data_IF_597912417120
#
_entry.id   IF_597912417120
#
_cell.length_a   1.000
_cell.length_b   1.000
_cell.length_c   1.000
_cell.angle_alpha   90.00
_cell.angle_beta   90.00
_cell.angle_gamma   90.00
#
_symmetry.space_group_name_H-M   'P 1'
#
loop_
_entity.id
_entity.type
_entity.pdbx_description
1 polymer ?
#
# COMPACT_ATOMS: atom_id res chain seq x y z
N UNK A 1 -6.32 -3.22 -56.39
CA UNK A 1 -6.36 -2.60 -55.03
C UNK A 1 -5.72 -3.81 -54.10
N UNK A 2 -5.90 -4.46 -54.32
CA UNK A 2 -4.72 -5.58 -53.28
C UNK A 2 -3.92 -5.85 -53.01
N UNK A 3 -2.79 -5.72 -53.70
CA UNK A 3 -1.35 -5.99 -53.26
C UNK A 3 -0.54 -4.94 -52.31
N UNK A 4 -1.39 -3.56 -52.17
CA UNK A 4 -1.04 -2.64 -51.38
C UNK A 4 -1.05 -3.02 -49.89
N UNK A 5 -2.19 -3.37 -49.55
CA UNK A 5 -3.20 -3.63 -47.76
C UNK A 5 -1.99 -4.64 -47.62
N UNK A 6 -0.84 -5.42 -48.27
CA UNK A 6 -0.75 -6.77 -47.80
C UNK A 6 0.64 -6.82 -47.55
N UNK A 7 1.30 -5.99 -47.74
CA UNK A 7 2.82 -4.84 -47.42
C UNK A 7 3.03 -4.25 -46.62
N UNK A 8 1.56 -3.28 -46.28
CA UNK A 8 1.62 -2.22 -45.02
C UNK A 8 0.99 -3.11 -43.42
N UNK A 9 0.23 -4.21 -43.86
CA UNK A 9 0.03 -5.24 -42.59
C UNK A 9 1.28 -6.02 -42.10
N UNK A 10 2.07 -6.26 -43.47
CA UNK A 10 3.11 -6.98 -42.77
C UNK A 10 5.06 -5.97 -42.25
N UNK A 11 4.46 -4.80 -43.25
CA UNK A 11 5.15 -3.64 -42.36
C UNK A 11 4.81 -3.54 -40.95
N UNK A 12 3.61 -3.24 -40.28
CA UNK A 12 3.37 -3.60 -38.91
C UNK A 12 3.22 -3.91 -38.57
N UNK A 13 3.42 -5.32 -38.70
CA UNK A 13 3.74 -6.90 -37.99
C UNK A 13 5.02 -6.48 -37.87
N UNK A 14 5.90 -5.88 -38.70
CA UNK A 14 7.77 -6.10 -38.31
C UNK A 14 7.73 -5.46 -37.16
N UNK A 15 7.28 -3.86 -37.66
CA UNK A 15 7.37 -2.91 -36.97
C UNK A 15 6.74 -3.30 -35.09
N UNK A 16 5.93 -4.08 -35.48
CA UNK A 16 5.42 -4.50 -33.76
C UNK A 16 6.36 -5.42 -33.29
N UNK A 17 7.01 -5.97 -33.98
CA UNK A 17 7.57 -7.69 -33.34
C UNK A 17 9.01 -6.72 -32.90
N UNK A 18 9.27 -5.93 -33.67
CA UNK A 18 10.91 -5.34 -33.09
C UNK A 18 10.81 -3.83 -32.39
N UNK A 19 9.40 -3.76 -31.67
CA UNK A 19 9.21 -2.51 -31.02
C UNK A 19 9.25 -1.54 -31.31
N UNK A 20 9.19 -0.93 -33.08
CA UNK A 20 8.77 0.30 -33.57
C UNK A 20 7.70 0.85 -33.82
N UNK A 21 6.63 0.05 -32.96
CA UNK A 21 5.67 0.39 -33.38
C UNK A 21 4.75 1.68 -31.98
N UNK A 22 3.68 2.13 -32.98
CA UNK A 22 2.50 3.04 -31.55
C UNK A 22 2.73 1.61 -30.62
N UNK A 23 2.74 2.33 -29.78
CA UNK A 23 2.89 1.44 -28.16
C UNK A 23 4.02 1.37 -27.54
N UNK A 24 5.00 1.83 -28.38
CA UNK A 24 6.55 2.02 -27.74
C UNK A 24 6.71 2.40 -26.19
N UNK A 25 7.22 2.00 -25.37
CA UNK A 25 7.26 2.62 -23.92
C UNK A 25 7.62 4.26 -23.89
N UNK A 26 7.92 4.73 -25.00
CA UNK A 26 8.29 6.11 -25.30
C UNK A 26 7.07 7.12 -25.39
N UNK A 27 5.71 6.18 -25.74
CA UNK A 27 4.54 7.40 -25.74
C UNK A 27 4.66 7.92 -24.27
N UNK A 28 4.44 9.24 -24.40
CA UNK A 28 4.09 10.30 -23.54
C UNK A 28 3.28 9.41 -22.07
N UNK A 29 3.51 9.98 -20.98
CA UNK A 29 2.59 9.88 -19.52
C UNK A 29 0.95 10.42 -20.21
N UNK A 30 0.26 9.44 -20.27
CA UNK A 30 -1.10 10.01 -20.47
C UNK A 30 -1.80 10.04 -18.85
N UNK A 31 -2.80 11.10 -18.53
CA UNK A 31 -3.46 11.14 -17.43
C UNK A 31 -4.58 10.68 -18.24
N UNK A 32 -4.20 9.52 -18.00
CA UNK A 32 -5.53 8.42 -18.14
C UNK A 32 -6.74 8.36 -16.33
N UNK A 33 -7.57 7.42 -16.26
CA UNK A 33 -8.13 7.39 -15.23
C UNK A 33 -7.74 6.01 -15.21
N UNK A 34 -7.30 4.97 -14.27
CA UNK A 34 -6.78 3.61 -14.06
C UNK A 34 -7.92 3.07 -13.65
N UNK A 35 -8.52 3.72 -12.51
CA UNK A 35 -9.31 2.86 -11.65
C UNK A 35 -8.99 1.77 -10.65
N UNK A 36 -7.94 1.57 -10.44
CA UNK A 36 -7.09 0.93 -10.16
C UNK A 36 -7.93 0.18 -8.62
N UNK A 37 -8.56 1.56 -7.97
CA UNK A 37 -9.14 1.26 -6.33
C UNK A 37 -10.35 0.35 -6.81
N UNK A 38 -11.41 0.12 -8.01
CA UNK A 38 -12.17 -0.71 -7.96
C UNK A 38 -12.00 -2.22 -8.03
N UNK A 39 -10.73 -2.04 -8.78
CA UNK A 39 -10.34 -3.60 -9.35
C UNK A 39 -9.66 -4.23 -7.67
N UNK A 40 -10.30 -5.17 -6.25
CA UNK A 40 -9.88 -6.00 -5.24
C UNK A 40 -9.48 -6.24 -5.49
N UNK A 41 -9.06 -7.67 -6.45
CA UNK A 41 -8.16 -8.56 -6.70
C UNK A 41 -6.98 -8.47 -7.35
N UNK A 42 -6.86 -7.24 -7.10
CA UNK A 42 -5.38 -6.51 -8.46
C UNK A 42 -4.62 -5.76 -7.19
N UNK A 43 -5.69 -4.96 -6.15
CA UNK A 43 -4.75 -4.52 -4.80
C UNK A 43 -4.29 -5.61 -4.16
N UNK A 44 -5.48 -7.10 -3.82
CA UNK A 44 -5.14 -7.72 -3.30
C UNK A 44 -3.26 -8.89 -3.38
N UNK A 45 -3.41 -8.60 -4.72
CA UNK A 45 -2.78 -9.33 -5.26
C UNK A 45 -0.94 -8.35 -5.41
N UNK A 46 -1.56 -7.16 -5.20
CA UNK A 46 -0.16 -5.54 -5.21
C UNK A 46 0.32 -6.36 -3.38
N UNK A 47 -0.75 -5.90 -2.54
CA UNK A 47 -0.12 -5.97 -1.55
C UNK A 47 0.79 -7.21 -1.09
N UNK A 48 0.10 -8.47 -1.54
CA UNK A 48 0.97 -9.71 -1.22
C UNK A 48 1.67 -9.74 -1.87
N UNK A 49 2.46 -9.58 -2.99
CA UNK A 49 3.49 -9.67 -3.91
C UNK A 49 4.70 -8.67 -3.47
N UNK A 50 4.16 -7.05 -3.68
CA UNK A 50 5.12 -5.67 -3.29
C UNK A 50 5.03 -5.38 -1.84
N UNK A 51 6.48 -5.44 -1.37
CA UNK A 51 6.55 -5.22 0.21
C UNK A 51 6.31 -3.59 -0.12
N UNK A 52 6.51 -2.96 -1.31
CA UNK A 52 6.84 -1.56 -0.89
C UNK A 52 5.32 -1.31 -1.08
N UNK A 53 3.99 -1.93 -1.75
CA UNK A 53 2.95 -1.88 -1.47
C UNK A 53 2.11 -2.21 0.14
N UNK A 54 2.80 -3.23 0.55
CA UNK A 54 2.95 -3.61 2.18
C UNK A 54 2.73 -2.20 2.93
N UNK A 55 4.02 -1.59 3.09
CA UNK A 55 4.50 -0.63 3.50
C UNK A 55 3.98 0.89 3.67
N UNK A 56 3.33 0.94 2.05
CA UNK A 56 2.59 2.31 1.78
C UNK A 56 1.30 1.92 2.74
N UNK A 57 0.46 1.05 2.84
CA UNK A 57 -0.58 0.70 3.80
C UNK A 57 -0.21 0.56 5.07
N UNK A 58 1.01 -0.22 5.39
CA UNK A 58 1.10 -0.43 6.90
C UNK A 58 1.61 0.75 7.71
N UNK A 59 2.83 0.82 7.36
CA UNK A 59 3.37 2.04 7.97
C UNK A 59 2.68 3.64 8.78
N UNK A 60 2.15 3.88 7.42
CA UNK A 60 1.18 5.10 8.46
C UNK A 60 0.00 4.69 9.56
N UNK A 61 -0.53 3.41 9.11
CA UNK A 61 -1.24 2.89 10.14
C UNK A 61 -0.65 2.76 11.32
N UNK A 62 0.30 2.10 11.44
CA UNK A 62 1.07 1.87 12.28
C UNK A 62 1.71 2.78 13.36
N UNK A 63 2.31 4.35 12.59
CA UNK A 63 2.30 5.35 13.25
C UNK A 63 1.52 6.20 13.64
N UNK A 64 0.11 5.84 13.33
CA UNK A 64 -0.98 6.67 13.48
C UNK A 64 -1.50 6.29 15.15
N UNK A 65 -1.03 4.65 15.38
CA UNK A 65 -1.59 4.30 16.34
C UNK A 65 -0.66 3.30 17.21
N UNK A 66 0.55 4.18 17.14
CA UNK A 66 1.64 3.14 17.66
C UNK A 66 1.68 3.78 19.14
N UNK A 67 1.35 5.40 19.16
CA UNK A 67 0.99 5.79 20.36
C UNK A 67 0.33 5.85 20.80
N UNK A 68 -0.98 5.84 22.52
CA UNK A 68 -1.83 6.09 23.02
C UNK A 68 -2.47 7.68 22.46
N UNK A 69 -3.24 7.72 23.54
CA UNK A 69 -4.20 9.12 23.89
C UNK A 69 -3.48 9.19 25.20
N UNK A 70 -3.27 10.84 25.58
CA UNK A 70 -3.11 11.71 27.15
C UNK A 70 -4.31 12.05 27.26
N UNK A 71 -5.13 10.86 28.26
CA UNK A 71 -6.59 11.74 28.87
C UNK A 71 -6.47 12.09 29.77
N UNK A 72 -7.37 13.40 29.82
CA UNK A 72 -7.60 14.47 31.09
C UNK A 72 -8.99 15.01 31.24
N UNK A 73 -8.91 15.51 32.32
CA UNK A 73 -10.49 16.34 32.51
C UNK A 73 -11.59 14.75 33.33
N UNK A 74 -11.14 13.95 33.32
CA UNK A 74 -11.84 12.53 34.07
C UNK A 74 -11.48 13.10 35.88
N UNK A 75 -12.55 12.49 36.42
CA UNK A 75 -12.69 12.58 38.13
C UNK A 75 -11.22 12.10 38.60
N UNK A 76 -10.54 11.30 37.90
CA UNK A 76 -8.91 11.20 38.84
C UNK A 76 -8.66 10.02 38.35
N UNK A 77 -7.27 9.28 38.38
CA UNK A 77 -6.16 8.64 37.69
C UNK A 77 -6.81 7.44 37.01
N UNK A 78 -7.78 6.95 38.09
CA UNK A 78 -8.08 5.02 38.01
C UNK A 78 -9.21 5.19 37.18
N UNK A 79 -10.06 6.24 36.72
CA UNK A 79 -11.27 6.30 36.06
C UNK A 79 -10.26 6.23 34.20
N UNK A 80 -9.06 7.06 34.41
CA UNK A 80 -8.28 7.25 33.07
C UNK A 80 -7.67 5.37 32.96
N UNK A 81 -7.40 4.64 33.81
CA UNK A 81 -6.51 3.73 33.89
C UNK A 81 -7.74 2.44 33.82
N UNK A 82 -8.90 3.06 34.58
CA UNK A 82 -10.12 1.75 33.84
C UNK A 82 -10.27 1.50 32.53
N UNK A 83 -10.53 3.39 31.96
CA UNK A 83 -11.23 3.78 30.52
C UNK A 83 -9.53 3.12 29.34
N UNK A 84 -8.70 2.96 29.75
CA UNK A 84 -7.33 2.38 29.02
C UNK A 84 -7.19 1.19 29.02
N UNK A 85 -7.57 0.34 29.89
CA UNK A 85 -7.70 -0.94 30.47
C UNK A 85 -8.98 -1.55 29.41
N UNK A 86 -9.85 -1.14 29.25
CA UNK A 86 -11.02 -1.53 27.79
C UNK A 86 -10.85 -1.11 26.87
N UNK A 87 -9.48 -0.44 26.21
CA UNK A 87 -9.42 0.23 25.11
C UNK A 87 -8.15 -1.22 25.03
N UNK A 88 -7.33 -1.62 25.93
CA UNK A 88 -6.39 -2.49 25.56
C UNK A 88 -7.18 -4.11 25.46
N UNK A 89 -7.80 -4.21 26.74
CA UNK A 89 -8.68 -5.75 26.32
C UNK A 89 -9.52 -6.12 25.20
N UNK A 90 -9.72 -5.17 24.73
CA UNK A 90 -10.87 -5.23 23.67
C UNK A 90 -10.04 -5.02 22.11
N UNK A 91 -8.62 -4.55 22.55
CA UNK A 91 -7.94 -4.54 20.71
C UNK A 91 -8.10 -3.02 20.29
N UNK A 92 -8.76 -2.21 20.81
CA UNK A 92 -9.17 -0.99 20.43
C UNK A 92 -8.52 -0.36 18.74
N UNK A 93 -6.72 -0.16 19.81
CA UNK A 93 -6.04 0.43 18.87
C UNK A 93 -5.46 -0.43 17.55
N UNK A 94 -5.33 -1.63 17.79
CA UNK A 94 -5.36 -2.60 16.60
C UNK A 94 -6.31 -2.44 15.16
N UNK A 95 -7.51 -2.63 16.00
CA UNK A 95 -9.05 -2.62 15.29
C UNK A 95 -8.92 -1.11 14.31
N UNK A 96 -8.27 -0.10 14.73
CA UNK A 96 -8.40 1.73 14.70
C UNK A 96 -7.38 1.17 13.65
N UNK A 97 -5.98 0.48 14.01
CA UNK A 97 -4.77 0.19 12.99
C UNK A 97 -5.35 -0.75 11.30
N UNK A 98 -6.22 -1.58 11.69
CA UNK A 98 -6.35 -2.67 11.11
C UNK A 98 -7.55 -1.74 10.19
N UNK A 99 -8.26 -1.23 10.50
CA UNK A 99 -9.53 0.31 10.21
C UNK A 99 -8.33 1.01 8.79
N UNK A 100 -7.45 1.61 9.02
CA UNK A 100 -6.62 2.73 8.34
C UNK A 100 -5.81 2.09 7.49
N UNK A 101 -5.41 0.68 7.46
CA UNK A 101 -4.79 -0.16 7.16
C UNK A 101 -5.22 -0.56 5.76
N UNK A 102 -7.09 -0.79 5.75
CA UNK A 102 -7.62 -0.95 4.59
C UNK A 102 -8.37 -0.12 3.89
N UNK A 103 -8.66 1.58 4.75
CA UNK A 103 -9.03 2.38 4.26
C UNK A 103 -7.83 3.10 3.32
N UNK A 104 -6.81 3.28 3.75
CA UNK A 104 -5.67 3.18 2.37
C UNK A 104 -5.20 2.64 1.30
N UNK A 105 -5.73 0.77 1.82
CA UNK A 105 -5.49 -0.19 0.49
C UNK A 105 -6.37 0.01 -0.53
N UNK A 106 -7.81 0.00 0.25
CA UNK A 106 -9.26 0.01 -0.63
C UNK A 106 -9.86 1.10 -0.86
N UNK A 107 -9.38 2.43 -0.08
CA UNK A 107 -9.71 4.36 -0.44
C UNK A 107 -11.56 3.67 0.73
N UNK A 108 -11.43 2.50 1.59
CA UNK A 108 -12.38 2.83 2.49
C UNK A 108 -12.84 1.71 3.04
N UNK A 109 -12.90 2.11 4.76
CA UNK A 109 -13.03 1.23 5.86
C UNK A 109 -13.70 1.94 7.08
N UNK A 110 -14.63 1.18 7.54
CA UNK A 110 -15.50 1.28 8.75
C UNK A 110 -15.24 0.43 9.61
N UNK A 111 -15.23 1.10 10.94
CA UNK A 111 -15.07 0.30 12.24
C UNK A 111 -16.18 0.92 13.19
N UNK A 112 -16.95 -0.88 12.98
CA UNK A 112 -18.47 -0.87 13.56
C UNK A 112 -18.34 -0.96 15.24
N UNK A 113 -18.82 0.16 15.87
CA UNK A 113 -19.11 0.06 17.54
C UNK A 113 -19.94 -1.26 17.75
N UNK A 114 -19.64 -2.70 18.06
CA UNK A 114 -20.56 -3.35 18.91
C UNK A 114 -20.68 -3.58 20.06
N UNK A 115 -22.12 -3.08 20.14
CA UNK A 115 -22.65 -2.76 21.64
C UNK A 115 -23.61 -3.80 21.70
N UNK A 116 -23.70 -4.92 22.61
CA UNK A 116 -24.49 -5.97 23.30
C UNK A 116 -25.47 -5.50 23.66
N UNK A 117 -26.83 -6.06 23.17
CA UNK A 117 -28.30 -5.49 23.23
C UNK A 117 -29.14 -4.55 22.45
N UNK A 118 -27.73 -4.14 21.59
CA UNK A 118 -28.52 -2.90 20.56
C UNK A 118 -28.45 -3.12 19.46
N UNK A 119 -29.77 -3.04 18.46
CA UNK A 119 -29.41 -2.96 17.35
C UNK A 119 -28.53 -1.89 15.83
N UNK A 120 -27.69 -2.95 15.50
CA UNK A 120 -26.90 -1.61 14.75
C UNK A 120 -27.51 -0.74 13.63
N UNK A 121 -28.61 -0.92 13.57
CA UNK A 121 -29.53 -0.52 12.83
C UNK A 121 -30.20 0.90 13.13
N UNK A 122 -30.16 1.16 14.53
CA UNK A 122 -30.44 2.43 14.82
C UNK A 122 -29.44 3.17 15.53
N UNK A 123 -29.81 4.87 15.18
CA UNK A 123 -29.07 5.61 15.69
C UNK A 123 -28.51 5.41 17.47
N UNK A 124 -27.32 5.33 16.97
CA UNK A 124 -26.38 5.62 18.47
C UNK A 124 -26.78 6.22 19.47
N UNK A 125 -27.37 6.25 20.78
CA UNK A 125 -27.59 6.74 21.84
C UNK A 125 -26.53 6.22 23.10
N UNK A 126 -25.01 7.34 22.90
CA UNK A 126 -24.19 6.91 23.70
C UNK A 126 -24.77 6.59 25.51
N UNK A 127 -25.54 7.36 25.74
CA UNK A 127 -26.40 7.57 27.34
C UNK A 127 -27.42 6.30 27.61
N UNK A 128 -27.61 5.43 26.40
CA UNK A 128 -28.62 4.23 26.90
C UNK A 128 -27.29 2.84 26.83
N UNK A 129 -25.83 3.13 26.82
CA UNK A 129 -24.96 2.06 27.07
C UNK A 129 -24.64 1.73 28.54
N UNK A 130 -24.81 0.69 28.44
CA UNK A 130 -25.30 -0.20 30.19
C UNK A 130 -23.39 0.00 30.10
N UNK A 131 -22.87 -0.33 31.65
CA UNK A 131 -21.22 -1.01 31.95
C UNK A 131 -21.49 -2.35 31.24
N UNK A 132 -20.06 -2.52 30.86
CA UNK A 132 -19.87 -3.81 30.25
C UNK A 132 -20.65 -3.86 28.50
N UNK A 133 -21.20 -3.21 28.06
CA UNK A 133 -22.15 -3.83 27.03
C UNK A 133 -21.19 -3.42 25.66
N UNK A 134 -20.04 -2.14 25.53
CA UNK A 134 -19.18 -2.36 24.35
C UNK A 134 -18.29 -3.55 24.77
N UNK A 135 -18.60 -4.56 23.04
CA UNK A 135 -17.84 -5.38 22.84
C UNK A 135 -16.62 -5.64 22.09
N UNK A 136 -16.22 -4.23 21.43
CA UNK A 136 -14.90 -3.60 21.03
C UNK A 136 -15.40 -3.59 19.47
N UNK A 137 -14.63 -3.33 18.63
CA UNK A 137 -14.63 -2.82 17.29
C UNK A 137 -14.71 -4.08 16.30
N UNK A 138 -15.80 -3.71 15.29
CA UNK A 138 -15.76 -4.90 13.87
C UNK A 138 -15.48 -3.92 12.77
N UNK A 139 -14.04 -4.37 12.22
CA UNK A 139 -13.58 -3.91 10.94
C UNK A 139 -13.92 -4.31 9.78
N UNK A 140 -15.04 -3.66 8.34
CA UNK A 140 -15.23 -3.92 7.47
C UNK A 140 -14.81 -3.07 6.87
N UNK A 141 -14.23 -3.16 5.31
CA UNK A 141 -13.90 -2.98 4.43
C UNK A 141 -14.87 -2.49 3.47
N UNK A 142 -14.90 -1.16 2.41
CA UNK A 142 -14.98 -1.09 1.55
C UNK A 142 -15.92 -2.11 0.60
N UNK A 143 -15.47 -3.30 0.32
CA UNK A 143 -15.96 -4.59 -0.44
C UNK A 143 -17.10 -4.80 0.33
N UNK A 144 -16.77 -4.73 1.75
CA UNK A 144 -17.86 -5.59 2.73
C UNK A 144 -19.25 -5.22 2.80
N UNK A 145 -19.16 -3.57 3.19
CA UNK A 145 -20.38 -2.90 2.98
C UNK A 145 -20.50 -2.27 2.17
N UNK A 146 -21.74 -1.71 1.64
CA UNK A 146 -22.33 -0.91 0.35
C UNK A 146 -22.95 0.28 1.34
N UNK A 147 -22.59 1.16 0.72
CA UNK A 147 -23.03 2.76 1.38
C UNK A 147 -24.68 3.58 0.50
N UNK A 148 -25.77 3.79 1.59
CA UNK A 148 -26.73 3.62 1.03
C UNK A 148 -26.78 5.42 0.01
N UNK A 149 -26.81 5.69 -0.88
CA UNK A 149 -26.61 6.87 -1.57
C UNK A 149 -27.62 7.63 -1.78
N UNK A 150 -28.82 7.08 -1.21
CA UNK A 150 -30.53 7.72 -1.77
C UNK A 150 -30.50 7.79 -0.01
N UNK A 151 -30.48 7.43 0.93
CA UNK A 151 -30.50 8.37 2.17
C UNK A 151 -29.29 8.56 2.88
N UNK A 152 -29.13 10.04 2.69
CA UNK A 152 -27.54 10.78 2.98
C UNK A 152 -28.39 11.72 4.59
N UNK A 153 -27.34 12.09 5.41
CA UNK A 153 -27.54 12.42 6.66
C UNK A 153 -27.21 14.34 5.98
N UNK A 154 -28.91 14.70 6.41
CA UNK A 154 -29.46 15.87 6.19
C UNK A 154 -29.41 16.57 7.27
N UNK A 155 -28.90 16.55 8.80
CA UNK A 155 -28.23 17.26 9.47
C UNK A 155 -27.29 18.05 9.34
N UNK A 156 -27.24 19.16 9.81
CA UNK A 156 -25.93 20.07 9.94
C UNK A 156 -24.66 19.72 10.48
N UNK A 157 -23.97 19.56 10.02
CA UNK A 157 -22.87 18.56 11.35
C UNK A 157 -21.52 18.59 9.77
N UNK A 158 -20.75 17.59 11.22
CA UNK A 158 -19.27 17.07 10.11
C UNK A 158 -19.83 16.00 9.38
N UNK A 159 -21.11 14.91 9.29
CA UNK A 159 -21.67 14.06 8.69
C UNK A 159 -22.14 14.37 7.46
N UNK A 160 -22.18 15.70 7.22
CA UNK A 160 -23.57 16.54 6.31
C UNK A 160 -23.42 15.64 5.15
N UNK A 161 -23.97 15.13 4.14
CA UNK A 161 -23.56 14.67 2.79
C UNK A 161 -23.28 13.09 2.94
N UNK A 162 -23.09 12.34 3.75
CA UNK A 162 -22.48 11.14 3.98
C UNK A 162 -23.31 10.05 4.07
N UNK A 163 -23.47 9.19 3.87
CA UNK A 163 -24.47 8.33 3.94
C UNK A 163 -24.87 7.43 5.08
N UNK A 164 -26.47 8.10 5.26
CA UNK A 164 -26.72 7.55 6.59
C UNK A 164 -26.70 6.11 6.92
N UNK A 165 -26.63 4.92 6.55
CA UNK A 165 -26.69 3.57 6.16
C UNK A 165 -25.83 2.92 5.15
N UNK A 166 -24.98 1.80 6.06
CA UNK A 166 -24.24 1.07 5.28
C UNK A 166 -24.67 -0.62 5.11
N UNK A 167 -25.15 -1.17 4.29
CA UNK A 167 -25.92 -2.13 4.31
C UNK A 167 -24.33 -3.12 4.26
N UNK A 168 -24.78 -4.18 5.01
CA UNK A 168 -23.72 -5.08 5.18
C UNK A 168 -23.89 -6.36 3.99
N UNK A 169 -23.17 -6.52 2.80
CA UNK A 169 -23.08 -7.46 1.62
C UNK A 169 -22.25 -8.66 1.89
N UNK A 170 -21.31 -8.67 3.14
CA UNK A 170 -21.23 -10.07 3.15
C UNK A 170 -21.14 -11.41 4.11
N UNK A 171 -21.09 -12.55 4.12
CA UNK A 171 -21.37 -13.07 4.51
C UNK A 171 -20.83 -13.86 5.61
N UNK A 172 -19.55 -13.11 5.65
CA UNK A 172 -18.52 -14.32 6.79
C UNK A 172 -18.53 -12.75 7.95
N UNK A 173 -19.26 -12.43 8.34
CA UNK A 173 -19.23 -11.32 9.60
C UNK A 173 -20.31 -11.54 10.76
N UNK A 174 -21.14 -12.43 10.48
CA UNK A 174 -22.64 -12.40 11.48
C UNK A 174 -23.14 -11.25 11.55
N UNK A 175 -23.42 -10.26 10.56
CA UNK A 175 -23.76 -9.03 10.65
C UNK A 175 -24.50 -9.35 8.98
N UNK A 176 -24.78 -10.27 9.09
CA UNK A 176 -25.10 -10.66 7.32
C UNK A 176 -26.82 -9.90 7.04
N UNK A 177 -26.94 -8.91 5.60
CA UNK A 177 -27.70 -8.44 4.98
C UNK A 177 -28.78 -7.75 6.23
N UNK A 178 -27.22 -7.05 7.23
CA UNK A 178 -27.85 -5.70 8.58
C UNK A 178 -27.60 -4.34 7.49
N UNK A 179 -28.12 -3.89 8.01
CA UNK A 179 -28.25 -2.24 7.85
C UNK A 179 -27.28 -1.59 9.06
N UNK A 180 -26.36 -0.88 8.95
CA UNK A 180 -25.42 -0.40 9.93
C UNK A 180 -26.04 1.43 9.96
N UNK A 181 -26.19 1.96 10.92
CA UNK A 181 -26.09 3.18 11.12
C UNK A 181 -25.20 3.83 11.26
N UNK A 182 -24.51 4.98 10.63
CA UNK A 182 -23.76 5.80 10.31
C UNK A 182 -23.51 6.23 11.77
N UNK A 183 -23.75 6.51 12.41
CA UNK A 183 -23.46 7.15 14.37
C UNK A 183 -23.12 5.93 15.02
N UNK A 184 -22.88 5.07 14.50
CA UNK A 184 -22.14 3.43 14.87
C UNK A 184 -20.96 3.56 14.61
N UNK A 185 -20.05 3.94 13.04
CA UNK A 185 -19.42 3.62 12.87
C UNK A 185 -18.24 4.76 12.85
N UNK A 186 -16.88 4.47 12.85
CA UNK A 186 -15.39 5.08 12.73
C UNK A 186 -15.26 4.84 11.23
N UNK A 187 -15.67 5.92 10.33
CA UNK A 187 -15.55 6.05 8.72
C UNK A 187 -14.08 6.02 9.09
N UNK A 188 -13.45 5.99 8.06
CA UNK A 188 -11.83 6.09 7.64
C UNK A 188 -11.81 5.84 6.13
N UNK A 189 -11.52 7.22 5.52
CA UNK A 189 -11.56 7.05 3.73
C UNK A 189 -10.00 6.95 3.47
N UNK A 190 -9.55 6.65 2.06
CA UNK A 190 -8.35 6.72 1.78
C UNK A 190 -7.75 8.02 1.55
N UNK A 191 -7.42 8.31 0.20
CA UNK A 191 -7.46 9.33 -0.44
C UNK A 191 -8.64 10.24 -0.89
N UNK A 192 -8.91 11.22 -0.33
CA UNK A 192 -10.07 12.67 -0.46
C UNK A 192 -10.01 13.23 -2.14
N UNK A 193 -10.86 12.69 -2.86
CA UNK A 193 -11.39 12.38 -4.39
C UNK A 193 -11.80 14.30 -4.37
N UNK A 194 -12.16 14.67 -5.34
CA UNK A 194 -12.98 15.64 -5.78
C UNK A 194 -14.68 15.24 -5.92
N UNK A 195 -15.34 16.13 -5.81
CA UNK A 195 -16.70 15.70 -5.19
C UNK A 195 -17.59 14.67 -6.90
N UNK A 196 -17.34 14.70 -7.96
CA UNK A 196 -18.25 13.94 -9.10
C UNK A 196 -16.98 12.28 -9.09
N UNK A 197 -15.80 12.28 -8.63
CA UNK A 197 -14.82 11.23 -8.51
C UNK A 197 -15.66 10.27 -7.27
N UNK A 198 -15.13 11.23 -5.98
CA UNK A 198 -16.14 10.71 -4.95
C UNK A 198 -17.66 9.66 -4.86
N UNK A 199 -18.25 10.67 -5.76
CA UNK A 199 -20.19 9.99 -6.02
C UNK A 199 -19.72 8.87 -7.19
N UNK A 200 -19.09 8.78 -7.91
CA UNK A 200 -18.54 7.96 -8.73
C UNK A 200 -18.02 6.49 -7.97
N UNK A 201 -17.32 6.71 -7.09
CA UNK A 201 -16.51 6.19 -5.74
C UNK A 201 -17.71 5.53 -5.01
N UNK A 202 -19.08 5.61 -4.94
CA UNK A 202 -20.17 5.25 -3.75
C UNK A 202 -20.05 6.34 -2.18
N UNK A 203 -19.27 7.61 -3.00
CA UNK A 203 -18.57 8.15 -1.93
C UNK A 203 -17.25 7.71 -0.95
N UNK A 204 -16.93 6.98 -1.54
CA UNK A 204 -15.51 6.60 -0.84
C UNK A 204 -14.29 6.70 -1.16
N UNK A 205 -13.20 7.24 -0.40
CA UNK A 205 -11.96 7.75 -1.52
C UNK A 205 -11.30 6.57 -2.30
N UNK A 206 -10.08 7.00 -2.66
CA UNK A 206 -8.96 6.41 -3.46
C UNK A 206 -8.13 6.32 -2.81
N UNK A 207 -7.76 4.45 -3.09
CA UNK A 207 -6.46 3.93 -2.48
C UNK A 207 -5.51 4.70 -3.07
N UNK A 208 -4.14 4.57 -1.72
CA UNK A 208 -3.28 5.67 -1.78
C UNK A 208 -2.13 4.56 -3.16
N UNK A 209 -2.88 3.57 -3.32
CA UNK A 209 -1.93 2.59 -4.41
C UNK A 209 -2.44 3.15 -5.93
N UNK A 210 -3.42 4.04 -6.20
CA UNK A 210 -3.38 4.19 -7.53
C UNK A 210 -2.77 5.37 -8.10
N UNK A 211 -2.58 6.41 -7.35
CA UNK A 211 -1.45 7.40 -7.81
C UNK A 211 -0.23 6.67 -7.71
N UNK A 212 0.09 5.73 -7.35
CA UNK A 212 1.67 5.07 -7.46
C UNK A 212 1.84 3.98 -9.17
N UNK A 213 0.76 3.83 -8.84
CA UNK A 213 0.76 2.06 -9.73
C UNK A 213 2.68 2.86 -11.02
N UNK A 214 1.77 3.73 -11.41
CA UNK A 214 3.16 3.87 -12.66
C UNK A 214 4.56 3.57 -12.44
N UNK A 215 4.69 4.57 -11.06
CA UNK A 215 6.09 4.21 -10.47
C UNK A 215 6.27 2.91 -9.60
N UNK A 216 4.96 2.58 -9.08
CA UNK A 216 5.44 1.31 -8.41
C UNK A 216 5.87 0.19 -9.81
N UNK A 217 5.51 0.22 -10.71
CA UNK A 217 5.69 -0.37 -11.96
C UNK A 217 6.86 -0.40 -12.28
N UNK A 218 7.05 1.21 -13.10
CA UNK A 218 8.72 1.23 -13.34
C UNK A 218 9.50 1.27 -12.64
N UNK A 219 9.57 0.95 -10.68
CA UNK A 219 10.45 0.59 -9.54
C UNK A 219 10.96 -0.86 -9.49
N UNK A 220 9.43 -1.99 -9.86
CA UNK A 220 9.13 -3.13 -9.95
C UNK A 220 10.27 -3.81 -10.94
N UNK A 221 9.71 -2.97 -11.87
CA UNK A 221 10.62 -3.34 -13.32
C UNK A 221 11.83 -2.98 -13.53
N UNK A 222 12.47 -1.66 -13.26
CA UNK A 222 13.85 -1.58 -12.75
C UNK A 222 15.09 -2.42 -11.81
N UNK A 223 14.06 -3.00 -10.70
CA UNK A 223 14.83 -3.75 -9.80
C UNK A 223 15.26 -5.07 -10.49
N UNK A 224 13.90 -5.89 -10.99
CA UNK A 224 14.22 -6.82 -11.78
C UNK A 224 14.93 -6.75 -12.76
N UNK A 225 15.35 -6.36 -13.38
CA UNK A 225 15.74 -5.70 -14.71
C UNK A 225 17.28 -5.16 -14.08
N UNK A 226 17.40 -4.89 -13.34
CA UNK A 226 18.86 -4.62 -12.81
C UNK A 226 19.59 -5.95 -12.18
N UNK A 227 18.78 -7.13 -11.41
CA UNK A 227 18.59 -8.28 -11.07
C UNK A 227 18.83 -9.05 -12.19
N UNK A 228 18.40 -9.40 -12.98
CA UNK A 228 18.56 -9.56 -14.49
C UNK A 228 20.41 -9.62 -15.30
N UNK A 229 20.46 -8.18 -15.42
CA UNK A 229 21.49 -7.76 -15.54
C UNK A 229 22.89 -8.24 -14.80
N UNK A 230 22.61 -8.46 -13.54
CA UNK A 230 23.65 -9.21 -12.22
C UNK A 230 24.08 -10.75 -12.81
N UNK A 231 22.98 -11.33 -13.65
CA UNK A 231 22.97 -12.18 -13.99
C UNK A 231 23.10 -12.57 -14.91
N UNK A 232 23.35 -11.59 -16.64
CA UNK A 232 23.82 -11.44 -17.60
C UNK A 232 25.29 -10.87 -17.54
N UNK A 233 25.86 -10.72 -16.24
CA UNK A 233 27.00 -9.86 -16.53
C UNK A 233 27.99 -10.67 -16.92
N UNK A 234 27.92 -12.51 -16.87
CA UNK A 234 28.86 -13.08 -17.11
C UNK A 234 28.31 -14.18 -18.51
N UNK A 235 27.99 -13.25 -19.50
CA UNK A 235 27.44 -13.56 -20.58
C UNK A 235 28.94 -13.77 -21.41
N UNK A 236 28.81 -15.24 -21.48
CA UNK A 236 29.85 -16.07 -22.55
C UNK A 236 29.80 -16.12 -23.71
N UNK A 237 30.69 -15.91 -24.62
CA UNK A 237 30.22 -15.73 -25.84
C UNK A 237 31.20 -17.12 -26.52
N UNK A 238 31.29 -18.38 -26.83
CA UNK A 238 31.78 -19.35 -27.66
C UNK A 238 31.18 -19.34 -29.24
N UNK A 239 32.19 -19.02 -30.01
CA UNK A 239 32.47 -18.72 -31.55
C UNK A 239 33.19 -20.14 -32.25
N UNK A 240 31.51 -20.77 -32.70
CA UNK A 240 31.91 -22.03 -33.44
C UNK A 240 31.76 -22.05 -34.88
N UNK A 241 33.07 -22.55 -35.71
CA UNK A 241 33.22 -22.68 -36.73
C UNK A 241 32.07 -23.47 -37.98
N UNK A 242 30.65 -22.75 -38.60
CA UNK A 242 30.08 -23.53 -39.07
C UNK A 242 28.72 -23.93 -38.57
N UNK A 243 28.66 -23.14 -37.49
CA UNK A 243 27.53 -23.57 -36.58
C UNK A 243 26.39 -23.50 -37.19
N UNK A 244 25.95 -22.16 -38.19
CA UNK A 244 24.50 -22.61 -39.16
C UNK A 244 24.59 -23.93 -40.08
N UNK A 245 25.51 -24.47 -40.30
CA UNK A 245 25.73 -25.70 -41.29
C UNK A 245 25.28 -26.70 -40.45
N UNK A 246 25.91 -26.75 -39.05
CA UNK A 246 25.58 -27.63 -38.19
C UNK A 246 24.14 -27.97 -37.51
N UNK A 247 23.83 -26.59 -37.14
CA UNK A 247 22.23 -26.79 -36.68
C UNK A 247 21.38 -26.76 -38.55
N UNK A 248 21.67 -26.61 -39.61
CA UNK A 248 20.57 -27.29 -40.55
C UNK A 248 20.62 -28.66 -40.63
N UNK A 249 22.01 -29.29 -40.55
CA UNK A 249 22.30 -30.61 -41.19
C UNK A 249 21.54 -31.69 -40.05
N UNK A 250 21.61 -31.19 -38.78
CA UNK A 250 21.49 -31.54 -37.59
C UNK A 250 22.41 -33.10 -37.41
N UNK A 251 22.16 -34.05 -36.77
CA UNK A 251 22.52 -35.66 -36.37
C UNK A 251 23.88 -35.57 -35.87
N UNK A 252 24.59 -36.32 -36.07
CA UNK A 252 25.67 -36.72 -34.99
C UNK A 252 26.58 -35.60 -34.80
N UNK A 253 26.92 -34.43 -35.78
CA UNK A 253 27.58 -33.22 -35.26
C UNK A 253 26.95 -32.39 -34.59
N UNK A 254 25.40 -32.34 -34.84
CA UNK A 254 24.66 -31.48 -33.63
C UNK A 254 25.15 -31.98 -32.31
N UNK A 255 24.18 -33.58 -32.79
CA UNK A 255 24.46 -34.37 -31.20
C UNK A 255 25.65 -33.90 -30.11
N UNK A 256 27.16 -34.30 -31.49
CA UNK A 256 28.64 -33.79 -30.65
C UNK A 256 28.94 -32.60 -30.15
N UNK A 257 28.21 -31.47 -30.90
CA UNK A 257 28.42 -30.06 -30.15
C UNK A 257 27.42 -30.06 -29.23
N UNK A 258 26.12 -30.32 -28.53
CA UNK A 258 25.56 -30.54 -27.62
C UNK A 258 26.44 -30.52 -26.35
N UNK A 259 26.90 -31.81 -27.10
CA UNK A 259 27.83 -32.52 -25.60
C UNK A 259 28.81 -31.80 -25.16
N UNK A 260 29.74 -31.60 -26.00
CA UNK A 260 30.95 -30.42 -26.11
C UNK A 260 30.87 -29.27 -25.29
N UNK A 261 29.29 -28.36 -25.55
CA UNK A 261 28.80 -26.93 -24.58
C UNK A 261 28.72 -28.02 -22.92
N UNK A 262 27.76 -29.39 -23.33
CA UNK A 262 27.58 -29.50 -22.07
C UNK A 262 28.52 -30.10 -20.82
N UNK A 263 30.08 -30.50 -21.49
CA UNK A 263 31.14 -30.70 -21.00
C UNK A 263 31.89 -29.26 -20.63
N UNK A 264 31.89 -28.61 -21.72
CA UNK A 264 32.41 -26.91 -21.62
C UNK A 264 32.05 -26.57 -19.56
N UNK A 265 30.65 -26.32 -19.92
CA UNK A 265 29.99 -25.88 -18.95
C UNK A 265 29.92 -26.57 -17.57
N UNK A 266 29.92 -28.07 -17.82
CA UNK A 266 30.64 -28.78 -16.52
C UNK A 266 31.78 -28.29 -15.70
N UNK A 267 32.95 -27.90 -16.67
CA UNK A 267 34.00 -27.78 -16.65
C UNK A 267 34.14 -26.34 -15.71
N UNK A 268 33.78 -25.49 -16.10
CA UNK A 268 33.61 -23.99 -16.04
C UNK A 268 32.88 -23.77 -14.71
N UNK A 269 31.95 -24.45 -14.12
CA UNK A 269 31.22 -24.51 -12.62
C UNK A 269 32.15 -24.85 -11.88
N UNK A 270 33.26 -26.00 -12.36
CA UNK A 270 33.79 -26.33 -10.71
C UNK A 270 35.31 -25.80 -10.33
N UNK A 271 35.87 -25.10 -11.67
CA UNK A 271 37.42 -25.14 -11.17
C UNK A 271 37.59 -23.52 -12.18
N UNK A 272 36.68 -22.93 -12.36
CA UNK A 272 37.12 -21.74 -13.22
C UNK A 272 37.88 -22.02 -14.65
N UNK A 273 38.24 -22.91 -15.18
CA UNK A 273 39.09 -23.32 -15.83
C UNK A 273 37.97 -23.27 -17.70
N UNK A 274 38.47 -22.95 -18.66
CA UNK A 274 37.59 -22.80 -19.98
C UNK A 274 38.59 -24.25 -20.92
N UNK A 275 38.50 -24.91 -21.64
CA UNK A 275 39.31 -25.92 -22.72
C UNK A 275 38.51 -25.30 -23.66
N UNK A 276 39.29 -24.95 -24.68
CA UNK A 276 38.94 -24.44 -25.67
C UNK A 276 39.95 -24.70 -27.41
N UNK A 277 39.16 -25.46 -28.28
CA UNK A 277 40.33 -25.65 -29.25
C UNK A 277 40.80 -24.54 -29.77
N UNK A 278 42.22 -24.66 -30.59
CA UNK A 278 43.20 -23.42 -30.98
C UNK A 278 42.18 -22.50 -32.21
N UNK A 279 40.96 -23.00 -32.96
CA UNK A 279 40.78 -22.93 -33.94
C UNK A 279 39.29 -21.59 -33.43
N UNK A 280 38.86 -22.02 -31.52
CA UNK A 280 37.65 -21.45 -31.10
C UNK A 280 38.07 -20.31 -30.58
N UNK A 281 36.94 -19.13 -30.52
CA UNK A 281 37.17 -18.23 -29.80
C UNK A 281 36.60 -17.58 -28.74
N UNK A 282 36.51 -17.44 -27.33
CA UNK A 282 35.85 -16.89 -26.45
C UNK A 282 36.34 -15.42 -26.13
N UNK A 283 34.76 -14.88 -26.00
CA UNK A 283 34.56 -13.32 -26.01
C UNK A 283 33.79 -13.24 -24.46
N UNK A 284 34.38 -12.84 -23.77
CA UNK A 284 33.45 -12.19 -21.98
C UNK A 284 33.60 -10.29 -22.47
N UNK A 285 32.05 -9.96 -22.52
CA UNK A 285 31.62 -9.22 -22.67
C UNK A 285 31.13 -8.54 -21.11
N UNK A 286 31.73 -8.05 -20.49
CA UNK A 286 31.85 -7.46 -19.47
C UNK A 286 30.79 -5.99 -19.07
N UNK A 287 29.29 -6.12 -18.85
CA UNK A 287 28.61 -4.96 -18.47
C UNK A 287 29.22 -3.57 -17.27
N UNK A 288 29.16 -2.45 -17.46
CA UNK A 288 29.67 -2.13 -16.49
C UNK A 288 27.54 -1.46 -15.72
N UNK A 289 27.78 -1.22 -14.56
CA UNK A 289 26.94 -1.07 -13.58
C UNK A 289 26.95 0.07 -13.30
N UNK A 290 27.80 1.05 -13.64
CA UNK A 290 27.78 2.62 -13.47
C UNK A 290 26.38 3.05 -13.49
N UNK A 291 25.90 3.75 -12.48
CA UNK A 291 24.43 4.61 -12.37
C UNK A 291 23.63 3.78 -12.36
N UNK A 292 23.35 2.67 -11.97
CA UNK A 292 22.42 1.80 -11.60
C UNK A 292 22.10 1.83 -10.32
N UNK A 293 22.52 1.88 -9.36
CA UNK A 293 22.40 2.20 -8.12
C UNK A 293 21.75 3.66 -8.22
N UNK A 294 22.22 4.54 -8.52
CA UNK A 294 21.60 6.32 -8.78
C UNK A 294 19.95 5.84 -9.12
N UNK A 295 19.81 5.21 -10.38
CA UNK A 295 18.64 5.59 -11.18
C UNK A 295 17.44 4.62 -9.82
N UNK A 296 18.10 3.64 -9.49
CA UNK A 296 16.70 2.83 -7.98
C UNK A 296 16.85 4.03 -7.11
N UNK A 297 17.94 4.52 -6.99
CA UNK A 297 17.83 5.64 -5.80
C UNK A 297 16.83 6.32 -5.97
N UNK A 298 16.76 7.09 -7.41
CA UNK A 298 16.07 8.39 -7.75
C UNK A 298 14.77 7.84 -7.77
N UNK A 299 14.22 6.57 -7.98
CA UNK A 299 12.87 5.95 -8.07
C UNK A 299 12.31 5.86 -6.71
N UNK A 300 13.41 4.91 -5.99
CA UNK A 300 12.68 5.28 -4.58
C UNK A 300 12.35 6.38 -3.72
N UNK A 301 13.41 7.31 -4.37
CA UNK A 301 12.92 8.87 -3.68
C UNK A 301 11.45 9.37 -4.17
N UNK A 302 11.21 9.05 -5.48
CA UNK A 302 9.93 9.53 -6.33
C UNK A 302 8.69 9.11 -5.79
N UNK A 303 8.98 7.43 -4.72
CA UNK A 303 7.67 6.54 -4.46
C UNK A 303 7.56 7.01 -2.70
N UNK A 304 8.77 7.40 -2.12
CA UNK A 304 8.93 8.22 -1.32
C UNK A 304 8.03 9.60 -1.07
N UNK A 305 8.35 10.38 -1.49
CA UNK A 305 7.57 11.40 -2.27
C UNK A 305 6.27 11.37 -2.16
N UNK A 306 5.76 10.33 -3.27
CA UNK A 306 4.62 10.39 -3.86
C UNK A 306 3.81 9.89 -2.24
N UNK A 307 4.24 8.97 -1.43
CA UNK A 307 3.66 8.74 -0.68
C UNK A 307 3.57 9.40 0.46
N UNK A 308 4.61 10.21 0.72
CA UNK A 308 5.14 11.18 2.38
C UNK A 308 5.35 10.62 3.04
N UNK A 309 5.60 9.42 2.60
CA UNK A 309 6.82 8.54 3.46
C UNK A 309 8.05 8.88 3.73
N UNK A 310 9.04 8.84 4.43
CA UNK A 310 10.44 9.97 4.01
C UNK A 310 11.08 8.12 3.71
N UNK A 311 12.02 8.28 2.96
CA UNK A 311 13.22 7.20 2.42
C UNK A 311 13.71 6.17 3.66
N UNK A 312 13.78 7.11 5.06
CA UNK A 312 14.14 6.20 6.11
C UNK A 312 13.13 5.36 6.28
N UNK A 313 11.99 5.67 6.55
CA UNK A 313 11.14 5.25 7.31
C UNK A 313 10.25 3.67 5.79
N UNK A 314 10.54 4.29 4.43
CA UNK A 314 9.85 3.80 3.88
C UNK A 314 11.25 2.33 3.56
N UNK A 315 12.25 2.26 3.31
CA UNK A 315 12.99 1.52 3.00
C UNK A 315 14.32 0.77 3.45
N UNK A 316 14.17 1.70 5.12
CA UNK A 316 15.08 1.56 5.99
C UNK A 316 16.58 2.07 5.86
N UNK A 317 16.63 3.38 4.74
CA UNK A 317 17.56 3.77 3.87
C UNK A 317 17.97 4.95 4.58
N UNK A 318 19.43 5.30 5.22
CA UNK A 318 19.56 6.72 5.07
C UNK A 318 19.74 7.81 4.15
N UNK A 319 19.16 8.90 4.14
CA UNK A 319 19.51 9.34 2.67
C UNK A 319 21.17 9.57 2.60
N UNK A 320 21.11 9.59 1.32
CA UNK A 320 22.64 10.04 0.54
C UNK A 320 23.16 11.32 0.90
N UNK A 321 24.05 11.84 1.72
CA UNK A 321 24.55 13.14 2.11
C UNK A 321 25.38 13.42 3.16
N UNK A 322 26.04 14.72 3.24
CA UNK A 322 26.98 15.16 4.54
C UNK A 322 26.17 15.04 5.36
N UNK A 323 25.35 15.58 5.62
CA UNK A 323 24.56 16.16 6.60
C UNK A 323 23.12 14.97 6.53
N UNK A 324 22.59 14.36 6.18
CA UNK A 324 21.39 13.66 5.92
C UNK A 324 21.38 12.23 7.00
N UNK A 325 21.03 13.25 8.20
CA UNK A 325 20.29 12.55 9.30
C UNK A 325 19.04 11.71 9.16
N UNK A 326 18.74 12.10 8.32
CA UNK A 326 17.14 12.06 8.22
C UNK A 326 16.38 12.06 9.28
N UNK A 327 16.92 12.92 10.43
CA UNK A 327 15.70 13.29 11.67
C UNK A 327 14.88 14.06 11.11
N UNK A 328 14.98 15.50 10.02
CA UNK A 328 14.50 16.46 10.28
C UNK A 328 13.23 16.04 9.17
N UNK A 329 13.57 15.00 8.35
CA UNK A 329 12.67 14.58 7.21
C UNK A 329 11.26 13.55 8.18
N UNK A 330 11.88 12.76 9.21
CA UNK A 330 11.44 12.49 10.41
C UNK A 330 10.32 12.93 11.19
N UNK A 331 11.10 14.30 11.30
CA UNK A 331 10.24 15.17 12.24
C UNK A 331 9.28 15.97 11.44
N UNK A 332 9.11 16.35 10.22
CA UNK A 332 8.17 16.41 9.14
C UNK A 332 7.15 15.89 9.19
N UNK A 333 7.50 14.67 9.16
CA UNK A 333 7.15 13.30 8.70
C UNK A 333 5.79 13.20 9.89
N UNK A 334 6.62 12.78 11.01
CA UNK A 334 5.84 12.78 12.28
C UNK A 334 4.29 13.62 12.24
N UNK A 335 4.79 15.49 12.33
CA UNK A 335 4.44 16.23 12.18
C UNK A 335 2.91 15.98 11.18
N UNK A 336 3.01 15.52 10.19
CA UNK A 336 2.16 15.04 9.30
C UNK A 336 1.23 14.08 9.63
N UNK A 337 1.80 13.12 10.21
CA UNK A 337 1.11 11.98 10.90
C UNK A 337 0.31 12.55 12.02
N UNK A 338 0.55 13.90 13.02
CA UNK A 338 -0.15 13.77 14.06
C UNK A 338 -1.37 14.87 13.50
N UNK A 339 -0.82 15.83 12.30
CA UNK A 339 -1.88 16.69 11.58
C UNK A 339 -3.30 15.47 11.12
N UNK A 340 -2.64 14.54 10.49
CA UNK A 340 -3.56 13.19 10.38
C UNK A 340 -4.47 12.49 10.86
N UNK A 341 -4.13 12.25 12.37
CA UNK A 341 -4.75 12.30 13.93
C UNK A 341 -5.74 13.12 14.32
N UNK A 342 -5.15 14.27 14.06
CA UNK A 342 -6.36 15.76 14.29
C UNK A 342 -7.21 15.56 13.52
N UNK A 343 -7.19 15.68 12.16
CA UNK A 343 -8.04 15.58 11.39
C UNK A 343 -8.76 14.68 10.86
N UNK A 344 -8.51 13.79 10.96
CA UNK A 344 -9.31 12.72 10.27
C UNK A 344 -9.69 11.70 11.62
N UNK A 345 -8.79 11.44 12.80
CA UNK A 345 -9.40 10.58 14.14
C UNK A 345 -9.91 11.23 15.25
N UNK A 346 -9.85 12.30 15.69
CA UNK A 346 -10.24 13.14 16.43
C UNK A 346 -11.57 13.15 16.53
N UNK A 347 -12.35 13.49 15.53
CA UNK A 347 -14.02 13.55 15.76
C UNK A 347 -14.40 11.95 15.99
N UNK A 348 -14.62 10.95 15.14
CA UNK A 348 -14.16 9.67 15.57
C UNK A 348 -13.90 9.13 16.43
N UNK A 349 -13.18 9.45 17.16
CA UNK A 349 -12.44 8.70 18.41
C UNK A 349 -13.15 9.26 19.57
N UNK A 350 -13.70 10.60 19.58
CA UNK A 350 -14.06 11.18 20.77
C UNK A 350 -15.72 10.43 20.55
N UNK A 351 -16.17 10.12 19.85
CA UNK A 351 -17.71 9.42 19.71
C UNK A 351 -17.67 7.80 20.61
N UNK A 352 -16.29 7.43 19.97
CA UNK A 352 -15.55 6.15 20.58
C UNK A 352 -15.84 6.44 22.26
N UNK A 353 -15.25 7.12 22.68
CA UNK A 353 -14.63 7.65 24.11
C UNK A 353 -16.18 7.70 24.43
N UNK A 354 -16.92 8.52 24.23
CA UNK A 354 -17.94 8.41 24.78
C UNK A 354 -19.31 6.99 24.82
N UNK A 355 -18.59 6.25 23.79
CA UNK A 355 -19.30 4.81 24.09
C UNK A 355 -18.69 3.79 25.13
N UNK A 356 -16.92 4.18 24.83
CA UNK A 356 -16.75 3.05 25.89
C UNK A 356 -16.80 4.26 27.24
N UNK A 357 -16.94 5.32 27.55
CA UNK A 357 -16.71 5.70 29.30
C UNK A 357 -17.92 5.23 29.50
N UNK A 358 -19.21 5.42 28.91
CA UNK A 358 -20.46 4.84 29.43
C UNK A 358 -20.30 3.11 29.62
N UNK A 359 -19.31 2.63 29.00
CA UNK A 359 -19.54 0.79 29.18
C UNK A 359 -18.57 0.99 29.91
N UNK A 360 -17.81 1.48 30.41
CA UNK A 360 -16.41 1.23 31.39
C UNK A 360 -16.97 1.71 32.84
N UNK A 361 -16.75 3.03 33.01
CA UNK A 361 -17.28 3.93 33.86
C UNK A 361 -19.19 4.02 34.37
N UNK A 362 -19.77 3.40 33.50
CA UNK A 362 -21.15 3.50 33.70
C UNK A 362 -21.50 5.48 33.66
N UNK A 363 -21.12 6.15 33.62
CA UNK A 363 -21.20 7.91 33.60
C UNK A 363 -20.63 8.37 32.12
N UNK A 364 -21.34 9.69 31.83
CA UNK A 364 -20.90 10.51 30.46
C UNK A 364 -19.41 11.20 30.24
N UNK A 365 -18.86 11.25 29.20
CA UNK A 365 -17.87 12.01 29.39
C UNK A 365 -17.93 13.27 30.41
N UNK A 366 -17.13 14.06 30.81
CA UNK A 366 -17.18 15.23 31.72
C UNK A 366 -17.14 16.32 30.70
N UNK A 367 -17.67 17.86 30.68
CA UNK A 367 -17.52 18.73 29.87
C UNK A 367 -16.23 19.02 29.76
N UNK A 368 -15.25 18.68 30.77
CA UNK A 368 -14.19 19.19 30.94
C UNK A 368 -12.90 17.76 30.30
N UNK A 369 -13.44 17.01 29.78
CA UNK A 369 -12.48 16.04 28.83
C UNK A 369 -11.98 16.24 27.95
N UNK A 370 -10.40 16.11 28.08
CA UNK A 370 -9.66 16.40 26.75
C UNK A 370 -8.64 14.81 27.07
N UNK A 371 -8.74 14.86 25.07
CA UNK A 371 -7.73 13.90 24.91
C UNK A 371 -6.86 14.70 23.88
N UNK A 372 -4.98 14.20 23.97
CA UNK A 372 -4.17 14.48 22.68
C UNK A 372 -3.71 13.16 22.49
N UNK A 373 -3.37 13.30 21.41
CA UNK A 373 -2.00 12.39 20.53
C UNK A 373 -0.93 12.50 21.21
N UNK A 374 -0.50 11.58 22.40
CA UNK A 374 0.70 11.29 22.63
C UNK A 374 1.93 11.43 21.16
N UNK A 375 3.18 12.49 21.51
CA UNK A 375 4.10 12.43 20.51
C UNK A 375 4.95 11.60 20.34
N UNK A 376 4.63 11.55 18.97
CA UNK A 376 5.37 10.03 18.16
C UNK A 376 7.01 10.71 18.39
N UNK A 377 7.29 11.65 18.10
CA UNK A 377 8.72 12.23 18.44
C UNK A 377 9.33 13.21 19.19
N UNK A 378 9.51 12.18 20.00
CA UNK A 378 10.65 12.71 21.63
C UNK A 378 11.89 13.52 21.51
N UNK A 379 12.49 14.73 20.99
CA UNK A 379 13.81 15.10 21.13
C UNK A 379 14.30 14.60 22.95
N UNK A 380 15.23 13.56 22.56
CA UNK A 380 16.02 13.37 23.61
C UNK A 380 16.71 14.63 24.25
N UNK A 381 16.32 14.81 26.00
CA UNK A 381 16.75 16.55 25.96
C UNK A 381 17.93 16.40 25.79
N UNK A 382 19.15 15.38 26.36
CA UNK A 382 20.23 15.81 26.30
C UNK A 382 20.66 16.87 25.13
N UNK A 383 19.88 17.63 24.11
CA UNK A 383 20.40 18.52 23.23
C UNK A 383 19.52 19.87 23.56
N UNK A 384 19.26 20.19 24.85
CA UNK A 384 18.32 21.36 25.40
C UNK A 384 19.74 21.94 26.36
N UNK A 385 21.07 21.26 26.61
CA UNK A 385 22.06 21.83 27.94
C UNK A 385 23.20 22.61 26.92
#
# INVERSE_FOLDING_TARGET
>A
MGLFKFTADSFQNFAARVGLGAGSQHDQSTYGFNYLSRNRTLLESMYRSSWVVGQAGDVVADDRTREDINIQGLSGPEETEELNQVLDNLQVWDKLNETIKWSRLYGGAIAVMMIDGQNVSTPLNSKTVAKGQFKGLLVLDRWMVQPDLQDLVTDYGPDYGMPKFYDVVTDSVGLVNQRIHYSRVLRLDGVKLPYWQSMAENLWGQSVIERLEDRLTLFDSATLGAGQLVYKAHLRTYKVKGLRKIITVGGSAYNALVKQIQQIRMWQSNEGMTLMDDEDTFETHQYSFSGLDSILLQLGQQLSGALGIPLVRLFGQSPAGLNATGESDLANYYDNINQQQEGRMRSPLHRLLEVVSQSALGKPLPTSFIFEFAALWQIHDEKKA
#
